data_IF_024199070905
#
_entry.id   IF_024199070905
#
_cell.length_a   1.000
_cell.length_b   1.000
_cell.length_c   1.000
_cell.angle_alpha   90.00
_cell.angle_beta   90.00
_cell.angle_gamma   90.00
#
_symmetry.space_group_name_H-M   'P 1'
#
loop_
_entity.id
_entity.type
_entity.pdbx_description
1 polymer ?
#
# COMPACT_ATOMS: atom_id res chain seq x y z
N UNK A 1 31.76 60.66 -59.54
CA UNK A 1 32.00 60.60 -58.39
C UNK A 1 30.73 59.71 -57.72
N UNK A 2 30.87 58.59 -57.22
CA UNK A 2 29.92 57.63 -57.03
C UNK A 2 30.06 57.57 -55.28
N UNK A 3 28.79 57.62 -54.83
CA UNK A 3 28.35 57.47 -53.60
C UNK A 3 27.79 55.79 -53.57
N UNK A 4 28.35 54.47 -52.83
CA UNK A 4 27.88 54.01 -52.72
C UNK A 4 26.99 53.60 -51.43
N UNK A 5 25.65 53.63 -52.02
CA UNK A 5 24.93 53.08 -50.54
C UNK A 5 24.74 51.78 -50.09
N UNK A 6 25.18 51.61 -48.70
CA UNK A 6 25.15 50.59 -48.15
C UNK A 6 23.48 49.84 -47.82
N UNK A 7 22.72 49.05 -47.95
CA UNK A 7 21.94 48.57 -47.72
C UNK A 7 22.11 47.79 -46.45
N UNK A 8 22.02 48.28 -44.94
CA UNK A 8 22.38 47.18 -43.72
C UNK A 8 20.69 46.60 -43.41
N UNK A 9 20.54 45.13 -43.99
CA UNK A 9 19.46 44.22 -43.80
C UNK A 9 19.72 43.45 -42.25
N UNK A 10 18.29 44.44 -41.70
CA UNK A 10 18.27 43.73 -40.31
C UNK A 10 17.73 42.57 -40.04
N UNK A 11 18.09 41.22 -39.64
CA UNK A 11 17.70 40.25 -39.43
C UNK A 11 17.21 39.95 -38.11
N UNK A 12 15.72 40.45 -37.90
CA UNK A 12 14.59 40.01 -36.25
C UNK A 12 15.00 38.83 -36.50
N UNK A 13 15.21 37.78 -35.47
CA UNK A 13 15.62 36.94 -34.87
C UNK A 13 14.23 37.03 -34.15
N UNK A 14 13.21 36.55 -34.68
CA UNK A 14 11.69 35.99 -33.54
C UNK A 14 12.45 34.81 -32.81
N UNK A 15 12.43 35.00 -31.45
CA UNK A 15 12.49 33.62 -30.84
C UNK A 15 11.28 33.59 -30.36
N UNK A 16 10.81 32.31 -30.88
CA UNK A 16 9.26 31.87 -30.16
C UNK A 16 9.54 30.83 -29.07
N UNK A 17 9.41 31.49 -27.88
CA UNK A 17 9.35 30.99 -26.72
C UNK A 17 7.78 30.24 -26.75
N UNK A 18 8.55 29.03 -26.65
CA UNK A 18 7.27 27.69 -26.86
C UNK A 18 6.99 27.50 -25.41
N UNK A 19 5.76 27.68 -24.63
CA UNK A 19 5.41 27.21 -23.00
C UNK A 19 4.99 26.08 -23.32
N UNK A 20 6.06 25.04 -22.86
CA UNK A 20 6.19 23.87 -22.52
C UNK A 20 5.20 23.32 -21.37
N UNK A 21 3.38 23.62 -21.39
CA UNK A 21 3.05 23.06 -20.82
C UNK A 21 3.05 21.83 -20.40
N UNK A 22 3.61 21.57 -19.13
CA UNK A 22 4.07 19.94 -18.24
C UNK A 22 2.32 19.69 -17.63
N UNK A 23 1.58 19.21 -18.15
CA UNK A 23 0.28 19.11 -17.24
C UNK A 23 0.97 17.74 -16.35
N UNK A 24 0.96 18.17 -15.26
CA UNK A 24 1.10 17.37 -14.26
C UNK A 24 0.22 16.34 -14.13
N UNK A 25 0.65 15.10 -14.21
CA UNK A 25 -0.31 14.16 -14.68
C UNK A 25 -0.70 13.41 -13.11
N UNK A 26 -1.41 13.93 -12.15
CA UNK A 26 -1.45 13.52 -11.08
C UNK A 26 -1.46 11.76 -10.98
N UNK A 27 -0.41 11.25 -10.24
CA UNK A 27 -0.74 10.06 -9.81
C UNK A 27 -2.12 9.54 -9.47
N UNK A 28 -2.55 8.35 -10.04
CA UNK A 28 -4.08 7.65 -9.59
C UNK A 28 -3.64 7.10 -8.33
N UNK A 29 -4.39 7.30 -7.08
CA UNK A 29 -4.32 6.84 -5.83
C UNK A 29 -5.61 6.88 -5.11
N UNK A 30 -6.47 5.94 -5.41
CA UNK A 30 -7.75 5.56 -4.85
C UNK A 30 -7.40 5.04 -3.74
N UNK A 31 -8.46 5.08 -2.62
CA UNK A 31 -8.84 4.46 -1.42
C UNK A 31 -9.43 3.48 -1.58
N UNK A 32 -9.34 2.33 -1.70
CA UNK A 32 -10.30 1.09 -1.54
C UNK A 32 -10.86 0.93 -0.27
N UNK A 33 -12.11 0.51 0.52
CA UNK A 33 -12.39 -0.43 1.67
C UNK A 33 -11.98 -2.40 1.00
N UNK A 34 -11.57 -2.94 1.61
CA UNK A 34 -11.04 -4.18 1.12
C UNK A 34 -11.46 -5.02 2.32
N UNK A 35 -12.46 -5.98 2.30
CA UNK A 35 -12.97 -6.74 2.69
C UNK A 35 -12.07 -8.07 3.64
N UNK A 36 -11.91 -7.63 5.05
CA UNK A 36 -11.48 -8.67 5.47
C UNK A 36 -11.41 -10.42 5.43
N UNK A 37 -13.14 -10.56 5.09
CA UNK A 37 -13.73 -11.80 5.60
C UNK A 37 -13.20 -11.94 3.74
N UNK A 38 -13.40 -11.55 2.84
CA UNK A 38 -12.78 -12.07 1.15
C UNK A 38 -11.54 -12.27 1.25
N UNK A 39 -10.69 -11.40 1.97
CA UNK A 39 -9.48 -11.48 2.16
C UNK A 39 -8.61 -12.67 2.67
N UNK A 40 -8.92 -13.07 3.41
CA UNK A 40 -8.95 -14.12 4.73
C UNK A 40 -9.62 -15.50 3.83
N UNK A 41 -10.25 -15.26 2.98
CA UNK A 41 -11.04 -16.71 2.35
C UNK A 41 -10.12 -17.05 0.87
N UNK A 42 -9.94 -16.23 0.56
CA UNK A 42 -8.94 -15.83 -1.04
C UNK A 42 -7.91 -17.47 -0.90
N UNK A 43 -7.72 -17.54 -1.96
CA UNK A 43 -6.56 -18.78 -2.50
C UNK A 43 -5.29 -18.06 -1.95
N UNK A 44 -4.83 -16.41 -2.34
CA UNK A 44 -3.54 -16.06 -2.09
C UNK A 44 -3.60 -15.63 -0.84
N UNK A 45 -4.22 -16.41 0.65
CA UNK A 45 -3.79 -16.07 2.06
C UNK A 45 -4.21 -17.80 2.08
N UNK A 46 -5.28 -18.49 2.11
CA UNK A 46 -5.70 -19.89 2.32
C UNK A 46 -4.61 -20.88 2.11
N UNK A 47 -3.71 -20.84 0.79
CA UNK A 47 -2.67 -21.69 0.58
C UNK A 47 -1.48 -20.93 1.25
N UNK A 48 -1.15 -19.86 1.79
CA UNK A 48 0.08 -19.57 2.27
C UNK A 48 0.34 -18.97 3.90
N UNK A 49 -1.05 -19.28 4.66
CA UNK A 49 -1.24 -18.66 5.98
C UNK A 49 -1.17 -20.24 6.40
N UNK A 50 -0.96 -20.94 7.18
CA UNK A 50 -1.04 -21.91 8.02
C UNK A 50 -1.44 -22.21 9.08
N UNK A 51 -2.19 -21.36 9.72
CA UNK A 51 -3.24 -21.00 10.86
C UNK A 51 -2.07 -21.27 12.25
N UNK A 52 -0.97 -21.13 11.87
CA UNK A 52 0.23 -21.00 13.45
C UNK A 52 -0.27 -19.87 14.24
N UNK A 53 0.00 -18.86 13.29
CA UNK A 53 -0.54 -17.40 14.21
C UNK A 53 -1.89 -16.90 13.40
N UNK A 54 -2.32 -16.65 14.54
CA UNK A 54 -3.72 -16.35 14.27
C UNK A 54 -4.04 -14.39 14.01
N UNK A 55 -4.45 -13.67 13.55
CA UNK A 55 -4.38 -12.56 12.98
C UNK A 55 -6.43 -11.84 13.57
N UNK A 56 -6.15 -10.97 14.03
CA UNK A 56 -7.49 -10.41 15.21
C UNK A 56 -7.42 -8.75 14.94
N UNK A 57 -8.26 -8.47 13.71
CA UNK A 57 -8.63 -7.15 13.42
C UNK A 57 -9.46 -6.29 14.71
N UNK A 58 -8.99 -4.80 14.40
CA UNK A 58 -10.00 -3.82 15.20
C UNK A 58 -9.83 -4.37 16.17
N UNK A 59 -10.76 -4.20 17.30
CA UNK A 59 -11.14 -4.94 18.22
C UNK A 59 -11.91 -6.19 18.93
N UNK A 60 -11.74 -7.05 17.61
CA UNK A 60 -11.98 -8.19 17.46
C UNK A 60 -11.76 -9.25 18.89
N UNK A 61 -12.68 -9.97 19.49
CA UNK A 61 -11.90 -10.51 20.52
C UNK A 61 -10.90 -11.92 20.25
N UNK A 62 -10.14 -12.18 21.62
CA UNK A 62 -9.06 -12.64 20.89
C UNK A 62 -8.56 -13.32 22.58
N UNK A 63 -7.57 -14.66 22.80
CA UNK A 63 -7.71 -15.12 23.79
C UNK A 63 -6.85 -14.18 24.81
N UNK A 64 -6.53 -14.83 26.16
CA UNK A 64 -5.97 -13.96 26.88
C UNK A 64 -4.57 -13.34 26.46
N UNK A 65 -3.69 -12.56 26.44
CA UNK A 65 -2.39 -12.41 26.35
C UNK A 65 -1.38 -12.55 26.78
N UNK A 66 -0.73 -13.44 26.73
CA UNK A 66 -0.20 -14.06 27.77
C UNK A 66 1.57 -13.32 28.11
N UNK A 67 2.49 -12.61 26.53
CA UNK A 67 2.94 -11.87 26.22
C UNK A 67 2.81 -11.21 25.28
N UNK A 68 3.74 -9.67 25.34
CA UNK A 68 3.54 -8.93 24.27
C UNK A 68 4.87 -8.93 23.65
N UNK A 69 5.07 -8.94 22.62
CA UNK A 69 6.45 -8.54 21.20
C UNK A 69 6.50 -7.45 20.61
N UNK A 70 6.00 -6.50 20.48
CA UNK A 70 5.94 -5.44 20.23
C UNK A 70 5.04 -4.66 19.41
N UNK A 71 4.29 -4.18 18.66
CA UNK A 71 4.31 -3.54 17.42
C UNK A 71 4.71 -3.18 16.07
N UNK A 72 4.19 -3.59 15.45
CA UNK A 72 5.13 -3.51 13.79
C UNK A 72 4.41 -3.20 12.92
N UNK A 73 4.65 -2.51 12.17
CA UNK A 73 4.56 -1.67 10.84
C UNK A 73 4.61 -3.31 9.55
N UNK A 74 3.63 -3.47 8.51
CA UNK A 74 3.97 -4.02 7.05
C UNK A 74 3.38 -2.52 6.47
N UNK A 75 4.57 -2.73 4.94
CA UNK A 75 3.54 -2.42 3.71
C UNK A 75 3.98 -2.53 2.52
N UNK A 76 3.20 -3.73 2.16
CA UNK A 76 3.02 -4.30 0.98
C UNK A 76 2.45 -3.97 0.01
N UNK A 77 3.55 -3.59 -1.44
CA UNK A 77 2.84 -3.19 -2.79
C UNK A 77 2.74 -4.32 -3.44
N UNK A 78 2.21 -4.08 -4.40
CA UNK A 78 2.02 -5.52 -6.00
C UNK A 78 1.95 -4.69 -6.85
N UNK A 79 2.58 -5.49 -8.33
CA UNK A 79 1.78 -4.61 -9.34
C UNK A 79 0.14 -4.30 -9.51
N UNK A 80 -0.14 -3.36 -10.43
CA UNK A 80 -1.55 -2.73 -10.70
C UNK A 80 -1.59 -2.99 -11.98
N UNK A 81 -0.08 -3.10 -12.86
CA UNK A 81 -0.29 -2.81 -14.49
C UNK A 81 -0.78 -4.50 -15.06
N UNK A 82 -2.85 -4.16 -15.71
CA UNK A 82 -2.96 -4.95 -16.14
C UNK A 82 -3.34 -6.02 -15.36
N UNK A 83 -4.03 -5.32 -13.93
CA UNK A 83 -4.97 -5.68 -12.86
C UNK A 83 -5.73 -5.46 -12.33
N UNK A 84 -6.87 -5.85 -12.01
CA UNK A 84 -8.26 -5.06 -11.27
C UNK A 84 -7.85 -5.08 -10.27
N UNK A 85 -7.91 -3.86 -9.45
CA UNK A 85 -8.06 -3.40 -8.09
C UNK A 85 -8.42 -4.19 -7.17
N UNK A 86 -9.15 -5.37 -7.06
CA UNK A 86 -10.11 -5.93 -6.53
C UNK A 86 -8.40 -7.21 -6.60
N UNK A 87 -8.31 -7.90 -7.14
CA UNK A 87 -7.30 -8.67 -7.40
C UNK A 87 -5.74 -8.05 -6.93
N UNK A 88 -5.53 -6.68 -7.34
CA UNK A 88 -3.97 -5.92 -6.67
C UNK A 88 -4.37 -6.16 -5.25
N UNK A 89 -5.77 -6.05 -4.90
CA UNK A 89 -5.61 -5.37 -3.21
C UNK A 89 -5.30 -7.00 -2.58
N UNK A 90 -6.09 -8.00 -3.02
CA UNK A 90 -6.25 -9.23 -2.86
C UNK A 90 -4.62 -9.92 -2.25
N UNK A 91 -3.71 -9.20 -2.99
CA UNK A 91 -2.50 -9.94 -3.57
C UNK A 91 -1.99 -9.34 -2.15
N UNK A 92 -1.77 -7.55 -1.95
CA UNK A 92 -1.36 -6.64 -1.23
C UNK A 92 -1.50 -7.30 0.16
N UNK A 93 -2.78 -7.33 0.24
CA UNK A 93 -3.33 -7.74 2.00
C UNK A 93 -2.66 -9.58 2.09
N UNK A 94 -2.77 -10.54 1.13
CA UNK A 94 -2.16 -11.64 1.53
C UNK A 94 -0.59 -11.01 1.72
N UNK A 95 0.50 -10.68 1.05
CA UNK A 95 1.73 -10.25 1.33
C UNK A 95 2.07 -9.64 2.72
N UNK A 96 1.03 -9.03 3.21
CA UNK A 96 0.77 -8.30 4.06
C UNK A 96 0.51 -9.21 5.04
N UNK A 97 -0.10 -10.25 5.23
CA UNK A 97 -0.22 -11.20 6.43
C UNK A 97 0.86 -11.93 6.39
N UNK A 98 1.62 -12.63 5.12
CA UNK A 98 2.41 -13.90 5.13
C UNK A 98 3.51 -12.65 6.10
N UNK A 99 4.29 -11.52 5.73
CA UNK A 99 4.87 -10.60 6.46
C UNK A 99 4.74 -10.59 7.80
N UNK A 100 3.80 -10.35 8.31
CA UNK A 100 3.06 -10.58 9.87
C UNK A 100 3.29 -12.15 10.23
N UNK A 101 2.98 -13.22 9.13
CA UNK A 101 3.27 -14.32 10.10
C UNK A 101 4.73 -14.48 10.08
N UNK A 102 5.50 -14.32 9.18
CA UNK A 102 6.90 -14.57 9.06
C UNK A 102 7.34 -14.28 10.48
N UNK A 103 7.06 -12.52 10.57
CA UNK A 103 7.61 -11.81 11.50
C UNK A 103 7.08 -12.35 13.14
N UNK A 104 5.51 -12.60 13.27
CA UNK A 104 5.53 -13.42 14.60
C UNK A 104 6.34 -14.52 14.84
N UNK A 105 6.42 -15.72 13.59
CA UNK A 105 7.13 -16.77 14.24
C UNK A 105 8.74 -16.30 14.41
N UNK A 106 9.61 -15.33 13.74
CA UNK A 106 10.61 -15.14 14.14
C UNK A 106 10.83 -14.61 15.59
N UNK A 107 9.70 -13.87 16.24
CA UNK A 107 9.41 -13.45 17.55
C UNK A 107 8.79 -14.17 18.37
N UNK A 108 8.45 -15.57 18.27
CA UNK A 108 7.87 -16.34 19.02
C UNK A 108 6.31 -16.08 19.41
N UNK A 109 5.84 -15.12 18.75
CA UNK A 109 4.48 -15.01 18.58
C UNK A 109 3.52 -15.84 17.80
N UNK A 110 2.35 -15.79 18.41
CA UNK A 110 1.28 -17.34 17.61
C UNK A 110 -0.16 -16.27 17.72
N UNK A 111 0.03 -14.92 17.62
CA UNK A 111 -1.28 -14.09 17.08
C UNK A 111 -0.68 -12.62 16.93
N UNK A 112 -0.90 -12.01 16.05
CA UNK A 112 -0.91 -10.52 15.74
C UNK A 112 -2.44 -10.12 16.07
N UNK A 113 -2.69 -9.30 17.16
CA UNK A 113 -3.94 -8.43 17.72
C UNK A 113 -4.00 -6.95 17.20
N UNK A 114 -5.24 -6.49 17.64
CA UNK A 114 -5.37 -4.93 16.96
C UNK A 114 -4.79 -4.59 15.64
N UNK A 115 -4.95 -5.32 14.37
CA UNK A 115 -4.84 -5.17 12.93
C UNK A 115 -5.63 -3.92 12.79
N UNK A 116 -5.21 -3.19 11.93
CA UNK A 116 -5.30 -2.01 11.58
C UNK A 116 -4.92 -1.70 10.34
N UNK A 117 -5.20 -0.65 9.74
CA UNK A 117 -5.15 -0.35 8.33
C UNK A 117 -3.65 1.09 9.08
N UNK A 118 -2.71 0.71 8.22
CA UNK A 118 -2.03 2.21 8.79
C UNK A 118 -1.06 2.85 7.65
N UNK A 119 -1.39 3.38 6.71
CA UNK A 119 -1.06 3.90 5.84
C UNK A 119 -0.79 5.50 5.95
N UNK A 120 0.00 6.47 5.21
CA UNK A 120 0.62 7.35 5.57
C UNK A 120 0.71 8.09 6.98
N UNK A 121 1.09 6.81 8.28
CA UNK A 121 0.77 7.04 9.19
C UNK A 121 -0.32 7.29 10.10
N UNK A 122 -1.65 6.65 9.19
CA UNK A 122 -3.01 7.52 9.84
C UNK A 122 -3.33 5.73 10.80
N UNK A 123 -3.95 5.53 11.57
CA UNK A 123 -4.36 4.43 12.33
C UNK A 123 -5.75 4.68 11.91
N UNK A 124 -6.43 3.50 10.96
CA UNK A 124 -7.61 3.17 11.05
C UNK A 124 -8.23 2.17 11.26
N UNK A 125 -8.81 1.89 12.13
CA UNK A 125 -9.44 0.58 12.90
C UNK A 125 -10.99 0.11 11.86
N UNK A 126 -10.71 -0.88 11.84
CA UNK A 126 -11.83 -1.82 11.76
C UNK A 126 -11.88 -2.88 11.40
N UNK A 127 -13.11 -3.73 11.85
CA UNK A 127 -13.61 -5.23 12.28
C UNK A 127 -13.79 -5.76 10.69
N UNK A 128 -13.78 -5.05 9.72
CA UNK A 128 -14.79 -5.80 8.60
C UNK A 128 -13.62 -5.72 7.26
N UNK A 129 -12.92 -4.24 7.52
CA UNK A 129 -12.14 -4.30 6.14
C UNK A 129 -10.75 -3.02 6.45
N UNK A 130 -9.70 -3.24 5.43
CA UNK A 130 -8.98 -2.74 5.47
C UNK A 130 -8.55 -1.71 4.42
N UNK A 131 -7.77 -0.47 4.62
CA UNK A 131 -7.26 0.56 3.30
C UNK A 131 -6.55 -0.38 2.48
N UNK A 132 -7.07 -0.21 0.59
CA UNK A 132 -6.26 -0.44 0.16
C UNK A 132 -6.17 0.44 -0.77
N UNK A 133 -4.56 1.24 -1.24
CA UNK A 133 -4.10 1.59 -1.91
C UNK A 133 -4.14 1.67 -3.33
N UNK A 134 -5.00 2.04 -4.52
CA UNK A 134 -4.87 1.58 -5.96
C UNK A 134 -4.37 2.59 -6.80
N UNK A 135 -2.86 2.40 -7.08
CA UNK A 135 -2.51 3.54 -8.32
C UNK A 135 -2.80 2.83 -9.39
N UNK A 136 -1.88 4.20 -10.28
CA UNK A 136 -1.92 3.12 -11.86
C UNK A 136 -1.15 2.27 -11.95
N UNK A 137 0.12 1.94 -11.17
CA UNK A 137 1.61 1.11 -11.63
C UNK A 137 1.51 0.26 -10.26
N UNK A 138 1.03 0.33 -9.20
CA UNK A 138 1.24 -0.06 -7.76
C UNK A 138 0.20 -0.02 -7.18
N UNK A 139 -0.51 -1.01 -6.59
CA UNK A 139 -1.28 -1.31 -5.37
C UNK A 139 -0.62 -1.73 -3.75
N UNK A 140 -1.02 -1.19 -2.81
CA UNK A 140 -0.42 -0.94 -1.39
C UNK A 140 -1.47 -1.43 -0.48
N UNK A 141 -1.00 -2.05 0.30
CA UNK A 141 -1.78 -2.03 1.85
C UNK A 141 -0.68 -1.97 2.39
N UNK A 142 -0.78 -1.00 3.70
CA UNK A 142 -0.38 -0.98 4.90
C UNK A 142 -0.72 -1.50 5.90
N UNK A 143 -0.23 -2.60 7.09
CA UNK A 143 -1.24 -2.62 7.77
C UNK A 143 0.06 -2.60 9.36
N UNK A 144 -0.84 -2.36 10.57
CA UNK A 144 -0.09 -2.13 11.94
C UNK A 144 -1.10 -3.26 12.67
N UNK A 145 0.01 -4.22 13.40
CA UNK A 145 -0.52 -4.90 14.92
C UNK A 145 0.54 -5.11 15.79
N UNK A 146 -0.29 -5.30 16.98
CA UNK A 146 0.73 -5.78 17.90
C UNK A 146 0.66 -7.69 18.09
N UNK A 147 2.12 -7.69 18.11
CA UNK A 147 2.50 -9.24 17.95
C UNK A 147 2.75 -9.85 19.60
N UNK A 148 1.64 -10.55 20.07
CA UNK A 148 1.46 -11.04 21.33
C UNK A 148 1.66 -12.96 20.95
N UNK A 149 2.03 -13.67 22.54
CA UNK A 149 1.18 -14.85 22.62
C UNK A 149 0.24 -14.64 23.64
N UNK A 150 -0.45 -15.67 22.91
CA UNK A 150 -2.04 -16.11 23.62
C UNK A 150 -2.19 -17.08 23.75
N UNK A 151 -2.84 -17.15 24.70
CA UNK A 151 -3.57 -18.78 25.84
C UNK A 151 -3.87 -19.70 24.52
N UNK A 152 -3.55 -21.28 24.65
CA UNK A 152 -4.85 -21.73 24.20
C UNK A 152 -6.37 -21.76 24.39
N UNK A 153 -6.89 -22.03 23.41
CA UNK A 153 -8.51 -22.23 23.88
C UNK A 153 -8.69 -22.90 24.81
#
# INVERSE_FOLDING_TARGET
>A
MTSVLKHAIAFAFAAGFSVFCVSSAAARNVVIPFSIAEGMASPDVHDKIDGTVQFYFGDTKHPAVLQKFGIYVTNQKTSAFLVSDAKSCRRAFASALIEFQKRALELGANAVINIHSYYDKEDISSNTDVQCHAGGAMTGVALRGEFVKVGGP
#
